data_IF_280430976530
#
_entry.id   IF_280430976530
#
_cell.length_a   1.000
_cell.length_b   1.000
_cell.length_c   1.000
_cell.angle_alpha   90.00
_cell.angle_beta   90.00
_cell.angle_gamma   90.00
#
_symmetry.space_group_name_H-M   'P 1'
#
loop_
_entity.id
_entity.type
_entity.pdbx_description
1 polymer ?
#
# COMPACT_ATOMS: atom_id res chain seq x y z
N UNK A 1 -14.20 -12.59 -10.18
CA UNK A 1 -13.11 -12.33 -10.27
C UNK A 1 -11.99 -11.43 -9.63
N UNK A 2 -11.38 -11.68 -8.45
CA UNK A 2 -10.61 -9.97 -7.87
C UNK A 2 -9.65 -9.75 -9.05
N UNK A 3 -9.24 -8.27 -9.49
CA UNK A 3 -8.10 -8.14 -10.72
C UNK A 3 -7.33 -8.54 -9.96
N UNK A 4 -6.91 -9.06 -8.81
CA UNK A 4 -5.54 -9.66 -8.33
C UNK A 4 -4.65 -10.93 -8.06
N UNK A 5 -6.16 -11.73 -8.42
CA UNK A 5 -6.02 -13.32 -8.04
C UNK A 5 -4.95 -13.85 -9.56
N UNK A 6 -4.76 -12.80 -10.68
CA UNK A 6 -3.65 -13.25 -11.79
C UNK A 6 -2.73 -12.20 -11.87
N UNK A 7 -2.43 -11.60 -10.80
CA UNK A 7 -1.67 -10.59 -11.15
C UNK A 7 -0.16 -10.93 -11.41
N UNK A 8 0.52 -10.37 -12.23
CA UNK A 8 2.03 -11.18 -12.42
C UNK A 8 3.04 -11.04 -11.01
N UNK A 9 2.95 -9.86 -10.41
CA UNK A 9 3.13 -9.17 -9.28
C UNK A 9 2.76 -9.27 -7.63
N UNK A 10 3.25 -9.23 -6.45
CA UNK A 10 2.12 -9.33 -5.60
C UNK A 10 1.89 -7.91 -5.11
N UNK A 11 1.48 -8.08 -4.49
CA UNK A 11 0.61 -6.39 -3.56
C UNK A 11 1.64 -6.19 -2.95
N UNK A 12 2.52 -4.73 -3.18
CA UNK A 12 3.00 -4.42 -1.92
C UNK A 12 2.17 -3.43 -1.16
N UNK A 13 2.14 -4.08 0.32
CA UNK A 13 1.61 -2.97 1.71
C UNK A 13 2.54 -3.13 2.63
N UNK A 14 2.09 -1.80 3.33
CA UNK A 14 2.95 -1.51 4.35
C UNK A 14 2.22 -0.22 4.97
N UNK A 15 2.38 -0.08 6.34
CA UNK A 15 1.80 0.78 7.58
C UNK A 15 2.63 1.05 8.37
N UNK A 16 2.32 2.55 9.27
CA UNK A 16 2.92 2.77 11.05
C UNK A 16 2.42 2.15 11.45
N UNK A 17 2.71 1.83 12.79
CA UNK A 17 1.79 1.51 13.85
C UNK A 17 0.11 2.36 13.91
N UNK A 18 -0.29 3.58 13.42
CA UNK A 18 -1.52 3.37 13.16
C UNK A 18 -2.26 2.62 12.83
N UNK A 19 -1.70 2.37 11.48
CA UNK A 19 -2.09 1.62 10.18
C UNK A 19 -2.00 -0.36 10.80
N UNK A 20 -1.61 -0.37 11.66
CA UNK A 20 -1.03 -1.40 11.78
C UNK A 20 -1.89 -2.79 11.51
N UNK A 21 -3.02 -2.79 12.38
CA UNK A 21 -4.56 -3.33 12.45
C UNK A 21 -5.07 -3.34 11.22
N UNK A 22 -5.73 -2.43 10.49
CA UNK A 22 -5.85 -2.49 8.97
C UNK A 22 -5.21 -3.29 8.67
N UNK A 23 -3.57 -3.19 8.52
CA UNK A 23 -2.70 -3.67 7.34
C UNK A 23 -3.12 -5.39 7.78
N UNK A 24 -3.12 -5.71 9.04
CA UNK A 24 -3.69 -7.01 8.97
C UNK A 24 -4.60 -7.57 8.73
N UNK A 25 -5.90 -6.86 8.87
CA UNK A 25 -7.10 -7.02 8.25
C UNK A 25 -6.91 -7.52 6.71
N UNK A 26 -6.20 -6.32 6.15
CA UNK A 26 -6.14 -6.79 4.64
C UNK A 26 -5.00 -7.79 4.20
N UNK A 27 -4.33 -7.90 4.98
CA UNK A 27 -3.18 -9.31 4.93
C UNK A 27 -3.96 -10.59 4.79
N UNK A 28 -4.95 -10.58 6.30
CA UNK A 28 -5.94 -11.15 6.00
C UNK A 28 -6.79 -12.02 4.82
N UNK A 29 -7.38 -10.76 4.28
CA UNK A 29 -8.37 -10.99 3.48
C UNK A 29 -7.49 -11.59 1.95
N UNK A 30 -5.91 -10.85 1.93
CA UNK A 30 -5.33 -11.53 1.04
C UNK A 30 -5.21 -13.05 0.88
N UNK A 31 -4.97 -13.73 1.75
CA UNK A 31 -4.19 -14.80 2.35
C UNK A 31 -5.54 -15.97 2.47
N UNK A 32 -7.32 -15.62 2.63
CA UNK A 32 -8.10 -16.11 2.69
C UNK A 32 -8.21 -16.03 0.90
N UNK A 33 -8.14 -15.38 0.26
CA UNK A 33 -8.50 -14.96 -1.30
C UNK A 33 -7.34 -15.52 -2.32
N UNK A 34 -5.98 -15.80 -1.58
CA UNK A 34 -5.17 -16.07 -2.45
C UNK A 34 -4.27 -15.16 -3.21
N UNK A 35 -4.54 -14.16 -2.81
CA UNK A 35 -3.44 -12.92 -3.55
C UNK A 35 -2.67 -12.79 -2.80
N UNK A 36 -1.04 -13.17 -3.61
CA UNK A 36 0.50 -13.03 -3.38
C UNK A 36 0.60 -11.20 -3.17
N UNK A 37 1.31 -11.08 -1.93
CA UNK A 37 1.40 -10.01 -1.40
C UNK A 37 2.63 -9.88 -0.82
N UNK A 38 3.61 -8.68 -0.77
CA UNK A 38 4.66 -8.61 0.33
C UNK A 38 4.75 -7.20 1.19
N UNK A 39 4.93 -7.91 2.13
CA UNK A 39 4.49 -6.92 3.58
C UNK A 39 6.02 -6.23 3.83
N UNK A 40 6.28 -5.25 3.73
CA UNK A 40 7.15 -3.79 4.05
C UNK A 40 6.79 -3.53 5.38
N UNK A 41 6.06 -3.85 6.43
CA UNK A 41 6.15 -3.76 7.93
C UNK A 41 5.36 -2.33 8.33
N UNK A 42 4.65 -1.76 9.19
CA UNK A 42 5.48 -2.80 10.50
C UNK A 42 4.97 -3.80 10.69
N UNK A 43 5.71 -4.20 11.75
CA UNK A 43 5.05 -5.92 12.20
C UNK A 43 4.72 -5.76 13.93
N UNK A 44 4.02 -4.65 14.43
CA UNK A 44 3.63 -4.72 15.26
C UNK A 44 3.07 -3.04 15.62
N UNK A 45 2.34 -3.23 16.85
CA UNK A 45 1.58 -2.09 16.95
C UNK A 45 2.37 -0.33 17.73
N UNK A 46 3.53 -0.71 18.15
CA UNK A 46 4.81 -0.19 18.65
C UNK A 46 5.14 1.05 17.65
N UNK A 47 5.39 1.80 18.73
CA UNK A 47 5.49 3.48 17.97
C UNK A 47 6.49 3.47 16.93
N UNK A 48 6.73 3.98 15.60
CA UNK A 48 7.52 3.78 14.54
C UNK A 48 7.02 5.04 13.93
N UNK A 49 7.80 5.07 12.87
CA UNK A 49 7.70 6.25 11.88
C UNK A 49 7.40 5.96 10.53
N UNK A 50 6.33 6.26 10.19
CA UNK A 50 5.95 6.02 8.71
C UNK A 50 6.91 6.53 6.98
N UNK A 51 7.67 6.87 7.34
CA UNK A 51 8.74 6.66 6.30
C UNK A 51 9.71 5.64 6.13
N UNK A 52 9.78 5.14 7.27
CA UNK A 52 10.91 3.64 7.26
C UNK A 52 10.68 2.34 6.50
N UNK A 53 8.65 2.43 6.34
CA UNK A 53 8.20 1.40 5.50
C UNK A 53 7.40 2.18 4.16
N UNK A 54 7.43 3.46 4.24
CA UNK A 54 6.92 3.61 3.16
C UNK A 54 8.10 3.77 2.01
N UNK A 55 9.01 3.74 1.74
CA UNK A 55 10.26 4.30 0.98
C UNK A 55 10.56 2.61 0.78
N UNK A 56 11.12 2.33 1.15
CA UNK A 56 11.11 0.21 1.03
C UNK A 56 9.74 0.06 -0.14
N UNK A 57 8.43 0.15 0.57
CA UNK A 57 7.12 0.44 -0.45
C UNK A 57 7.23 0.53 -1.63
N UNK A 58 7.55 2.09 -1.47
CA UNK A 58 7.75 3.04 -2.51
C UNK A 58 8.80 2.52 -3.36
N UNK A 59 10.00 2.13 -3.64
CA UNK A 59 11.14 1.90 -3.87
C UNK A 59 10.68 0.41 -4.48
N UNK A 60 10.05 -0.41 -3.89
CA UNK A 60 9.44 -1.74 -4.60
C UNK A 60 8.52 -1.80 -5.47
N UNK A 61 7.84 -0.84 -5.60
CA UNK A 61 6.60 -0.71 -7.20
C UNK A 61 7.36 0.08 -8.04
N UNK A 62 8.20 1.08 -7.63
CA UNK A 62 9.42 1.79 -8.75
C UNK A 62 10.06 1.01 -9.40
N UNK A 63 10.64 -0.02 -8.96
CA UNK A 63 11.81 -0.95 -9.55
C UNK A 63 10.70 -2.41 -10.13
N UNK A 64 9.44 -2.15 -9.65
CA UNK A 64 8.54 -3.49 -10.21
C UNK A 64 8.67 -4.82 -10.31
N UNK A 65 9.11 -4.90 -8.20
CA UNK A 65 8.81 -6.07 -7.76
C UNK A 65 7.62 -6.53 -7.10
N UNK A 66 6.99 -5.06 -6.69
CA UNK A 66 5.53 -5.53 -6.55
C UNK A 66 4.26 -4.58 -7.43
N UNK A 67 2.76 -5.07 -7.29
CA UNK A 67 1.85 -3.78 -8.19
C UNK A 67 0.38 -4.33 -8.26
N UNK A 68 -0.35 -3.34 -7.81
CA UNK A 68 -0.14 -2.49 -7.00
C UNK A 68 0.59 -2.29 -5.46
N UNK A 69 0.72 -1.05 -4.83
CA UNK A 69 0.82 -0.69 -3.61
C UNK A 69 -0.01 -0.10 -2.61
N UNK A 70 0.10 -0.57 -1.17
CA UNK A 70 -1.11 -0.01 -0.43
C UNK A 70 -0.07 0.67 0.53
N UNK A 71 -0.62 1.83 1.10
CA UNK A 71 0.31 2.23 1.97
C UNK A 71 -0.93 2.51 3.08
N UNK A 72 -0.72 2.68 4.28
CA UNK A 72 -2.30 2.82 5.45
C UNK A 72 -0.97 3.55 6.61
N UNK A 73 -1.50 4.77 7.29
CA UNK A 73 -1.60 5.37 8.29
C UNK A 73 -2.57 5.99 9.45
N UNK A 74 -2.70 6.65 10.10
CA UNK A 74 -3.78 7.22 10.67
C UNK A 74 -4.29 7.62 9.99
N UNK A 75 -3.95 9.07 9.59
CA UNK A 75 -4.75 10.37 8.22
C UNK A 75 -4.55 9.57 7.38
N UNK A 76 -3.70 9.04 6.24
CA UNK A 76 -2.79 8.69 5.59
C UNK A 76 -1.92 10.02 4.44
N UNK A 77 -1.80 10.87 5.28
CA UNK A 77 -1.37 12.13 4.46
C UNK A 77 -0.11 12.04 4.53
N UNK A 78 0.77 12.01 6.07
CA UNK A 78 1.80 11.84 5.80
C UNK A 78 2.84 10.48 5.01
N UNK A 79 2.33 9.11 5.07
CA UNK A 79 2.50 8.19 3.97
C UNK A 79 2.44 8.43 2.81
N UNK A 80 1.05 8.92 2.29
CA UNK A 80 1.14 8.98 1.15
C UNK A 80 1.96 10.35 0.49
N UNK A 81 2.30 11.21 1.02
CA UNK A 81 3.36 12.37 0.65
C UNK A 81 4.77 12.24 0.96
N UNK A 82 5.68 10.44 1.48
CA UNK A 82 6.50 10.02 1.58
C UNK A 82 6.28 9.18 0.21
N UNK A 83 5.51 8.55 0.00
CA UNK A 83 5.41 7.66 -1.07
C UNK A 83 5.85 8.47 -2.54
N UNK A 84 5.14 9.20 -2.60
CA UNK A 84 5.22 10.48 -3.50
C UNK A 84 6.30 11.37 -3.67
N UNK A 85 7.52 10.82 -2.52
CA UNK A 85 8.59 11.15 -3.26
C UNK A 85 9.76 11.06 -4.27
N UNK A 86 9.12 9.30 -4.82
CA UNK A 86 9.53 8.64 -5.52
C UNK A 86 8.82 8.85 -6.82
N UNK A 87 9.63 9.04 -7.32
CA UNK A 87 9.61 9.85 -9.33
C UNK A 87 8.64 8.70 -10.32
N UNK A 88 9.00 7.57 -10.03
CA UNK A 88 7.87 6.69 -10.77
C UNK A 88 6.49 6.46 -10.10
N UNK A 89 6.59 6.98 -8.66
CA UNK A 89 5.34 6.54 -7.89
C UNK A 89 4.04 8.15 -8.24
N UNK A 90 2.89 7.14 -8.03
CA UNK A 90 1.84 8.29 -7.88
C UNK A 90 1.09 7.54 -7.30
N UNK A 91 0.52 8.07 -5.66
CA UNK A 91 0.16 7.55 -4.67
C UNK A 91 -0.79 8.43 -4.50
N UNK A 92 -2.19 8.04 -4.16
CA UNK A 92 -3.60 8.92 -4.24
C UNK A 92 -4.08 8.40 -2.52
N UNK A 93 -3.74 9.24 -1.69
CA UNK A 93 -5.01 9.35 -0.91
C UNK A 93 -6.72 8.90 -0.56
N UNK A 94 -7.00 7.44 -0.26
CA UNK A 94 -8.17 7.43 -0.84
C UNK A 94 -8.98 6.58 0.68
N UNK A 95 -10.10 7.76 0.71
CA UNK A 95 -10.60 7.28 1.93
C UNK A 95 -12.46 6.84 1.47
N UNK A 96 -12.43 7.08 0.28
CA UNK A 96 -14.16 6.64 0.23
C UNK A 96 -13.43 5.49 -1.18
N UNK A 97 -14.71 4.61 -1.96
CA UNK A 97 -14.38 3.64 -3.03
C UNK A 97 -14.99 4.71 -4.70
N UNK A 98 -15.29 5.57 -4.47
CA UNK A 98 -14.88 6.92 -5.45
C UNK A 98 -14.10 7.36 -5.75
N UNK A 99 -13.00 7.76 -4.57
CA UNK A 99 -11.94 8.27 -4.78
C UNK A 99 -10.99 7.20 -5.31
N UNK A 100 -11.01 6.07 -4.59
CA UNK A 100 -9.83 5.28 -4.89
C UNK A 100 -10.39 4.71 -6.64
N UNK A 101 -11.54 4.35 -7.18
CA UNK A 101 -12.20 4.65 -8.81
C UNK A 101 -11.51 5.84 -9.44
N UNK A 102 -11.44 7.09 -9.28
CA UNK A 102 -11.10 7.75 -10.09
C UNK A 102 -9.64 8.32 -9.91
N UNK A 103 -9.02 7.96 -8.46
CA UNK A 103 -7.77 7.80 -8.73
C UNK A 103 -6.80 6.69 -9.97
N UNK A 104 -7.31 5.94 -9.83
CA UNK A 104 -7.04 4.88 -10.93
C UNK A 104 -7.23 5.49 -12.26
N UNK A 105 -8.42 5.63 -12.56
CA UNK A 105 -9.12 6.24 -13.69
C UNK A 105 -8.41 7.28 -14.60
N UNK A 106 -8.01 8.19 -13.56
CA UNK A 106 -7.26 9.42 -13.90
C UNK A 106 -6.22 9.70 -13.55
N UNK A 107 -5.65 9.40 -12.70
CA UNK A 107 -4.36 9.38 -11.78
C UNK A 107 -3.22 8.05 -12.27
N UNK A 108 -3.47 6.94 -13.17
CA UNK A 108 -3.02 5.94 -13.11
C UNK A 108 -2.07 5.64 -11.54
N UNK A 109 -2.59 6.10 -10.46
CA UNK A 109 -2.33 5.68 -9.17
C UNK A 109 -2.58 4.59 -9.11
#
# INVERSE_FOLDING_TARGET
MSLFANSEKPIGIGSDHAGFDRKQHLIKMFEEQGIPYKDFGTYSSESTDYPDYAHPLALAVENGECYPGVAICASGNGINMTVNKHQGVRGALCWTPEIAYYARAHNNA
#
